data_IF_624454769858
#
_entry.id   IF_624454769858
#
_cell.length_a   1.000
_cell.length_b   1.000
_cell.length_c   1.000
_cell.angle_alpha   90.00
_cell.angle_beta   90.00
_cell.angle_gamma   90.00
#
_symmetry.space_group_name_H-M   'P 1'
#
loop_
_entity.id
_entity.type
_entity.pdbx_description
1 polymer ?
#
# COMPACT_ATOMS: atom_id res chain seq x y z
N UNK A 1 -4.68 -6.65 5.33
CA UNK A 1 -3.72 -6.18 4.05
C UNK A 1 -4.17 -4.67 4.41
N UNK A 2 -5.32 -4.30 4.79
CA UNK A 2 -5.45 -2.23 4.64
C UNK A 2 -4.45 -2.04 6.05
N UNK A 3 -3.99 -3.04 6.72
CA UNK A 3 -3.05 -2.34 7.94
C UNK A 3 -1.84 -2.07 7.30
N UNK A 4 -1.11 -2.92 6.66
CA UNK A 4 0.05 -2.37 6.03
C UNK A 4 0.10 -0.84 5.66
N UNK A 5 -1.04 -0.46 5.11
CA UNK A 5 -1.35 0.58 4.06
C UNK A 5 -1.40 1.89 5.23
N UNK A 6 -2.61 1.69 6.44
CA UNK A 6 -2.90 2.35 6.99
C UNK A 6 -2.58 2.69 8.43
N UNK A 7 -2.11 1.58 8.62
CA UNK A 7 -2.03 1.24 10.03
C UNK A 7 -1.18 2.09 11.06
N UNK A 8 -1.92 2.47 12.19
CA UNK A 8 -1.36 3.06 13.24
C UNK A 8 -1.04 2.76 14.55
N UNK A 9 0.32 2.95 14.88
CA UNK A 9 0.86 2.05 16.25
C UNK A 9 -0.12 2.70 17.69
N UNK A 10 -1.24 3.70 17.19
CA UNK A 10 -1.84 3.98 18.89
C UNK A 10 -2.45 2.86 19.58
N UNK A 11 -2.03 2.98 20.51
CA UNK A 11 -2.36 2.02 21.92
C UNK A 11 -4.01 2.25 22.31
N UNK A 12 -4.94 2.47 21.22
CA UNK A 12 -6.69 3.40 21.78
C UNK A 12 -7.45 2.12 22.46
N UNK A 13 -6.83 0.77 22.66
CA UNK A 13 -7.47 -0.41 23.04
C UNK A 13 -7.23 -0.33 24.73
N UNK A 14 -8.86 0.11 25.59
CA UNK A 14 -8.37 -0.58 27.06
C UNK A 14 -7.89 -1.66 27.72
N UNK A 15 -6.98 -1.98 28.11
CA UNK A 15 -6.11 -3.53 27.96
C UNK A 15 -5.42 -3.62 27.44
N UNK A 16 -4.38 -3.04 26.45
CA UNK A 16 -3.01 -3.05 25.69
C UNK A 16 -3.03 -4.20 25.07
N UNK A 17 -3.53 -4.92 24.57
CA UNK A 17 -3.60 -6.12 23.86
C UNK A 17 -3.01 -6.41 22.15
N UNK A 18 -3.43 -4.54 21.46
CA UNK A 18 -3.57 -4.85 20.31
C UNK A 18 -2.88 -3.48 19.87
N UNK A 19 -1.64 -3.56 18.87
CA UNK A 19 -1.43 -2.44 18.37
C UNK A 19 -0.69 -2.81 16.79
N UNK A 20 -1.17 -1.54 16.13
CA UNK A 20 -1.34 -1.78 14.37
C UNK A 20 0.46 -1.35 14.25
N UNK A 21 0.66 -2.10 13.04
CA UNK A 21 1.83 -2.53 12.40
C UNK A 21 1.79 -0.53 11.89
N UNK A 22 3.02 -0.32 11.73
CA UNK A 22 2.91 1.26 11.35
C UNK A 22 2.80 1.26 9.97
N UNK A 23 1.90 1.95 8.93
CA UNK A 23 1.53 1.68 7.83
C UNK A 23 2.42 2.35 6.28
N UNK A 24 2.43 2.11 5.50
CA UNK A 24 2.79 2.65 4.64
C UNK A 24 2.67 4.11 4.65
N UNK A 25 1.47 4.24 4.40
CA UNK A 25 1.01 5.76 4.29
C UNK A 25 1.99 6.27 5.53
N UNK A 26 2.41 6.21 5.95
CA UNK A 26 3.24 7.29 7.32
C UNK A 26 4.66 7.19 6.71
N UNK A 27 5.10 5.91 6.39
CA UNK A 27 6.10 5.86 5.74
C UNK A 27 6.48 6.57 4.74
N UNK A 28 5.52 6.96 4.12
CA UNK A 28 5.92 7.40 2.35
C UNK A 28 5.24 8.89 2.48
N UNK A 29 5.74 9.98 3.47
CA UNK A 29 5.13 10.97 3.87
C UNK A 29 6.51 12.19 3.75
N UNK A 30 6.44 13.29 4.14
CA UNK A 30 7.11 14.58 4.45
C UNK A 30 7.09 14.74 6.05
N UNK A 31 8.03 15.47 6.48
CA UNK A 31 8.31 15.88 7.71
C UNK A 31 9.01 15.20 8.81
N UNK A 32 10.23 14.53 8.00
CA UNK A 32 10.61 13.52 8.79
C UNK A 32 11.50 14.07 9.67
N UNK A 33 12.21 14.02 10.96
CA UNK A 33 12.35 14.85 11.95
C UNK A 33 13.92 13.92 12.37
N UNK A 34 14.82 14.02 12.88
CA UNK A 34 16.09 13.76 13.70
C UNK A 34 15.57 13.19 14.89
N UNK A 35 15.49 12.04 15.27
CA UNK A 35 15.61 11.65 16.74
C UNK A 35 15.93 11.78 17.65
N UNK A 36 17.07 13.11 17.57
CA UNK A 36 18.15 12.73 18.73
C UNK A 36 17.60 14.62 19.06
N UNK A 37 17.88 15.10 17.87
CA UNK A 37 17.56 16.66 17.97
C UNK A 37 16.30 17.27 17.60
N UNK A 38 15.27 16.16 17.27
CA UNK A 38 14.14 16.78 16.88
C UNK A 38 14.31 17.86 15.38
N UNK A 39 15.39 18.35 14.48
CA UNK A 39 15.03 19.00 13.84
C UNK A 39 14.71 18.70 12.85
N UNK A 40 13.88 19.42 11.53
CA UNK A 40 13.22 18.31 10.41
C UNK A 40 14.40 18.14 9.42
N UNK A 41 14.16 16.95 8.97
CA UNK A 41 15.25 16.65 7.36
C UNK A 41 14.36 16.40 6.37
N UNK A 42 14.33 17.77 5.44
CA UNK A 42 13.71 17.31 4.76
C UNK A 42 14.39 16.50 3.48
N UNK A 43 15.81 16.39 3.39
CA UNK A 43 15.94 15.80 3.16
C UNK A 43 16.15 13.80 2.79
N UNK A 44 15.09 13.84 3.49
CA UNK A 44 15.06 12.40 3.98
C UNK A 44 13.13 12.21 3.88
N UNK A 45 12.73 12.92 3.06
CA UNK A 45 11.22 13.19 2.95
C UNK A 45 10.87 12.33 1.47
N UNK A 46 10.13 11.71 1.89
CA UNK A 46 9.83 11.54 -0.09
C UNK A 46 8.87 12.50 -0.91
N UNK A 47 9.04 11.81 -2.01
CA UNK A 47 8.34 12.78 -3.24
C UNK A 47 6.67 12.30 -3.18
N UNK A 48 5.82 13.92 -2.35
CA UNK A 48 4.53 13.50 -2.18
C UNK A 48 4.10 14.70 -2.98
N UNK A 49 3.16 14.30 -3.85
CA UNK A 49 2.40 15.03 -4.75
C UNK A 49 1.00 15.13 -4.82
N UNK A 50 0.12 16.08 -4.81
CA UNK A 50 -1.74 15.89 -4.66
C UNK A 50 -2.33 15.71 -5.69
N UNK A 51 -3.02 14.79 -6.79
CA UNK A 51 -3.76 15.11 -7.79
C UNK A 51 -5.26 15.77 -7.28
N UNK A 52 -5.05 16.41 -6.31
CA UNK A 52 -6.56 16.87 -5.74
C UNK A 52 -8.05 16.32 -6.72
N UNK A 53 -8.35 15.26 -6.15
CA UNK A 53 -8.84 14.45 -6.76
C UNK A 53 -9.52 14.80 -8.07
N UNK A 54 -8.09 14.91 -9.10
CA UNK A 54 -8.40 15.12 -10.53
C UNK A 54 -9.04 13.61 -10.90
N UNK A 55 -10.22 13.61 -11.79
CA UNK A 55 -10.47 12.14 -12.43
C UNK A 55 -9.56 11.97 -13.69
N UNK A 56 -9.03 10.46 -13.63
CA UNK A 56 -8.58 10.26 -14.79
C UNK A 56 -8.96 10.41 -16.49
N UNK A 57 -10.24 10.51 -16.41
CA UNK A 57 -10.88 10.75 -17.52
C UNK A 57 -10.56 12.72 -17.87
N UNK A 58 -10.89 13.28 -16.82
CA UNK A 58 -10.88 14.46 -16.89
C UNK A 58 -9.41 15.46 -17.38
N UNK A 59 -8.62 14.83 -16.94
CA UNK A 59 -7.26 15.61 -16.99
C UNK A 59 -6.17 14.59 -16.73
N UNK A 60 -6.62 13.69 -18.02
CA UNK A 60 -5.13 12.39 -18.37
C UNK A 60 -3.89 12.88 -18.15
N UNK A 61 -3.38 13.87 -19.14
CA UNK A 61 -1.97 14.55 -19.19
C UNK A 61 -1.55 15.22 -17.56
N UNK A 62 -2.32 15.85 -16.85
CA UNK A 62 -1.59 16.19 -15.56
C UNK A 62 -1.44 14.72 -14.48
N UNK A 63 -2.46 13.99 -15.05
CA UNK A 63 -1.83 12.82 -13.87
C UNK A 63 -0.29 11.54 -14.26
N UNK A 64 -0.67 11.71 -15.66
CA UNK A 64 0.15 11.02 -16.13
C UNK A 64 1.80 11.61 -16.33
N UNK A 65 1.38 12.97 -16.29
CA UNK A 65 3.09 13.72 -16.40
C UNK A 65 3.23 13.64 -14.51
N UNK A 66 2.28 14.07 -13.64
CA UNK A 66 2.43 14.19 -12.61
C UNK A 66 3.57 12.47 -11.83
N UNK A 67 2.54 11.07 -12.45
CA UNK A 67 3.19 9.69 -12.33
C UNK A 67 5.47 9.68 -13.12
N UNK A 68 5.04 10.51 -13.86
CA UNK A 68 6.63 10.36 -14.95
C UNK A 68 7.09 11.47 -14.51
N UNK A 69 6.73 12.35 -13.79
CA UNK A 69 7.63 13.33 -12.82
C UNK A 69 7.83 12.71 -11.54
N UNK A 70 7.44 12.18 -10.96
CA UNK A 70 7.57 11.33 -9.75
C UNK A 70 8.53 10.66 -10.18
N UNK A 71 8.62 8.98 -11.41
CA UNK A 71 9.96 8.43 -11.01
C UNK A 71 10.76 9.06 -11.66
N UNK A 72 10.99 10.30 -12.99
CA UNK A 72 12.04 11.01 -12.95
C UNK A 72 12.98 12.01 -11.87
N UNK A 73 12.37 12.29 -10.90
CA UNK A 73 12.88 12.61 -9.93
C UNK A 73 13.58 11.95 -8.85
N UNK A 74 12.76 10.77 -8.22
CA UNK A 74 13.62 9.47 -7.64
C UNK A 74 14.48 8.85 -8.40
N UNK A 75 14.56 8.84 -9.45
CA UNK A 75 15.78 8.35 -9.87
C UNK A 75 16.98 8.98 -10.38
N UNK A 76 16.42 10.12 -10.79
CA UNK A 76 17.59 11.47 -10.79
C UNK A 76 18.47 11.38 -9.02
N UNK A 77 17.25 11.53 -8.08
CA UNK A 77 18.01 11.45 -6.60
C UNK A 77 18.95 10.20 -6.59
N UNK A 78 18.53 9.06 -7.04
CA UNK A 78 19.39 7.89 -6.77
C UNK A 78 20.37 8.06 -7.51
N UNK A 79 20.71 8.33 -8.78
CA UNK A 79 21.47 8.76 -9.22
C UNK A 79 22.76 9.74 -8.44
N UNK A 80 22.44 10.45 -8.04
CA UNK A 80 22.71 11.80 -7.24
C UNK A 80 23.98 11.07 -6.02
N UNK A 81 22.49 10.16 -5.46
CA UNK A 81 23.05 10.04 -4.25
C UNK A 81 24.17 8.54 -4.39
N UNK A 82 24.33 8.19 -5.35
CA UNK A 82 24.92 6.76 -6.00
C UNK A 82 24.51 5.71 -5.07
N UNK A 83 23.23 5.61 -5.28
CA UNK A 83 22.55 4.25 -4.96
C UNK A 83 22.29 3.11 -5.96
N UNK A 84 22.06 3.92 -6.99
CA UNK A 84 22.01 2.81 -8.42
C UNK A 84 22.71 1.28 -8.35
N UNK A 85 22.20 0.47 -8.98
CA UNK A 85 20.69 0.90 -9.53
C UNK A 85 19.62 0.36 -8.61
N UNK A 86 18.45 0.77 -8.82
CA UNK A 86 17.24 0.67 -7.82
C UNK A 86 16.17 -0.12 -8.43
N UNK A 87 15.34 -0.61 -7.86
CA UNK A 87 14.10 -1.18 -8.57
C UNK A 87 13.46 -0.73 -7.60
N UNK A 88 12.44 -0.19 -8.32
CA UNK A 88 11.02 0.32 -8.22
C UNK A 88 9.74 -0.18 -8.39
N UNK A 89 8.78 -0.08 -8.14
CA UNK A 89 7.30 -0.21 -7.94
C UNK A 89 6.43 0.55 -8.25
N UNK A 90 5.42 0.76 -8.20
CA UNK A 90 3.82 1.23 -8.21
C UNK A 90 3.53 0.25 -7.38
N UNK A 91 2.58 0.69 -6.15
CA UNK A 91 1.45 0.15 -6.14
C UNK A 91 -0.10 0.78 -5.94
N UNK A 92 -0.72 0.66 -6.47
CA UNK A 92 -2.07 1.08 -6.34
C UNK A 92 -3.33 -0.04 -6.86
N UNK A 93 -4.70 0.61 -6.78
CA UNK A 93 -5.95 -0.29 -6.74
C UNK A 93 -5.97 -0.52 -8.29
N UNK A 94 -6.60 -2.54 -8.67
CA UNK A 94 -6.55 -2.81 -9.45
C UNK A 94 -8.04 -1.95 -10.40
N UNK A 95 -8.61 -1.24 -9.99
CA UNK A 95 -9.74 0.09 -10.19
C UNK A 95 -9.27 0.99 -11.57
N UNK A 96 -7.97 1.43 -10.29
CA UNK A 96 -7.09 2.69 -10.93
C UNK A 96 -6.84 2.21 -12.19
N UNK A 97 -5.80 1.01 -11.86
CA UNK A 97 -4.99 0.94 -13.09
C UNK A 97 -5.35 0.38 -14.30
N UNK A 98 -7.20 -0.21 -14.64
CA UNK A 98 -7.28 -0.27 -15.68
C UNK A 98 -7.50 1.37 -16.17
N UNK A 99 -8.48 2.10 -15.90
CA UNK A 99 -8.34 3.78 -15.99
C UNK A 99 -7.04 4.15 -16.61
N UNK A 100 -6.02 4.30 -15.90
CA UNK A 100 -4.82 4.65 -16.20
C UNK A 100 -4.14 3.79 -17.39
N UNK A 101 -4.58 2.91 -17.65
CA UNK A 101 -3.89 2.38 -18.98
C UNK A 101 -4.95 2.05 -19.86
N UNK A 102 -5.80 3.05 -19.88
CA UNK A 102 -6.83 3.36 -21.25
C UNK A 102 -6.17 4.56 -21.67
N UNK A 103 -5.81 5.59 -20.55
CA UNK A 103 -5.48 6.95 -21.72
C UNK A 103 -3.93 6.94 -21.35
N UNK A 104 -3.15 6.31 -21.06
CA UNK A 104 -1.73 6.15 -21.10
C UNK A 104 -1.08 6.00 -22.17
N UNK A 105 -1.34 5.19 -23.20
CA UNK A 105 -0.69 4.83 -24.51
C UNK A 105 -1.11 6.52 -25.39
N UNK A 106 -2.39 7.16 -25.11
CA UNK A 106 -2.63 7.83 -25.57
C UNK A 106 -1.73 9.54 -25.23
N UNK A 107 -1.65 9.57 -24.11
CA UNK A 107 -0.36 10.48 -23.42
C UNK A 107 0.92 10.36 -23.73
N UNK A 108 1.24 9.00 -23.84
CA UNK A 108 2.85 8.54 -24.45
C UNK A 108 3.02 8.84 -25.43
N UNK A 109 2.28 8.28 -26.81
CA UNK A 109 2.30 8.77 -28.24
C UNK A 109 2.44 10.17 -28.78
N UNK A 110 1.57 10.87 -28.09
CA UNK A 110 1.24 12.20 -28.55
C UNK A 110 1.68 13.42 -27.48
N UNK A 111 2.89 12.92 -26.51
CA UNK A 111 3.14 13.54 -25.34
C UNK A 111 2.19 14.87 -25.35
N UNK A 112 0.65 13.80 -24.56
CA UNK A 112 -0.57 14.51 -23.91
C UNK A 112 -1.58 14.29 -24.73
N UNK A 113 -3.01 13.73 -24.28
CA UNK A 113 -4.01 13.41 -24.88
C UNK A 113 -5.10 14.46 -26.08
N UNK A 114 -4.47 15.43 -26.16
CA UNK A 114 -4.87 16.57 -27.26
C UNK A 114 -4.31 16.74 -28.55
N UNK A 115 -5.23 16.40 -29.43
CA UNK A 115 -4.94 16.15 -30.53
C UNK A 115 -5.18 16.77 -31.75
N UNK A 116 -5.08 18.26 -30.96
CA UNK A 116 -4.56 19.47 -32.06
C UNK A 116 -3.52 20.16 -31.79
N UNK A 117 -2.71 20.29 -33.23
CA UNK A 117 -1.66 21.57 -32.91
C UNK A 117 -2.36 22.52 -33.65
N UNK A 118 -1.25 23.73 -33.17
CA UNK A 118 -1.64 25.30 -32.98
C UNK A 118 -2.53 25.65 -34.84
N UNK A 119 -2.56 24.72 -35.72
CA UNK A 119 -2.54 24.75 -36.87
C UNK A 119 -3.91 24.11 -37.21
N UNK A 120 -5.15 23.54 -35.99
CA UNK A 120 -5.87 22.22 -36.32
C UNK A 120 -5.50 21.17 -36.82
N UNK A 121 -4.10 20.83 -37.09
CA UNK A 121 -3.96 19.31 -38.13
C UNK A 121 -3.83 18.22 -36.50
N UNK A 122 -4.50 16.75 -36.78
CA UNK A 122 -4.55 15.92 -35.70
C UNK A 122 -3.62 15.28 -36.75
N UNK A 123 -2.94 14.30 -35.46
CA UNK A 123 -1.84 13.59 -35.51
C UNK A 123 -2.85 12.40 -35.79
N UNK A 124 -2.57 11.65 -36.54
CA UNK A 124 -3.11 10.21 -36.71
C UNK A 124 -1.75 9.52 -36.21
N UNK A 125 -2.39 8.49 -35.12
CA UNK A 125 -1.79 7.19 -34.63
C UNK A 125 -2.37 5.68 -35.24
N UNK A 126 -1.79 5.12 -35.73
CA UNK A 126 -2.62 3.60 -35.81
C UNK A 126 -3.33 3.14 -34.03
N UNK A 127 -4.41 2.90 -34.19
CA UNK A 127 -5.35 2.63 -33.19
C UNK A 127 -4.10 1.22 -32.73
N UNK A 128 -3.85 0.60 -33.74
CA UNK A 128 -3.54 -0.85 -33.33
C UNK A 128 -2.56 -1.04 -32.46
N UNK A 129 -1.65 0.14 -32.33
CA UNK A 129 -0.07 0.35 -31.92
C UNK A 129 -0.73 0.98 -30.45
N UNK A 130 -1.62 1.47 -30.13
CA UNK A 130 -2.20 2.11 -28.93
C UNK A 130 -2.88 0.73 -28.31
N UNK A 131 -3.56 -0.23 -28.71
CA UNK A 131 -4.01 -1.52 -28.19
C UNK A 131 -3.08 -2.11 -27.85
N UNK A 132 -2.25 -2.43 -28.96
CA UNK A 132 -1.22 -3.87 -28.46
C UNK A 132 -0.46 -2.87 -26.99
N UNK A 133 -0.20 -1.65 -27.13
CA UNK A 133 0.77 -1.31 -25.85
C UNK A 133 -0.11 -1.34 -24.62
N UNK A 134 -1.24 -0.86 -24.28
CA UNK A 134 -2.08 -0.91 -23.44
C UNK A 134 -2.41 -2.67 -23.21
N UNK A 135 -2.70 -3.20 -24.15
CA UNK A 135 -2.63 -5.22 -23.70
C UNK A 135 -1.38 -5.87 -22.76
N UNK A 136 -0.34 -5.19 -23.49
CA UNK A 136 1.47 -5.36 -23.06
C UNK A 136 1.32 -4.99 -21.48
N UNK A 137 1.15 -3.68 -21.27
CA UNK A 137 0.77 -3.05 -19.71
C UNK A 137 0.18 -4.11 -19.11
N UNK A 138 -0.93 -4.35 -19.54
CA UNK A 138 -1.76 -5.31 -18.62
C UNK A 138 -1.34 -5.99 -18.49
N UNK A 139 -1.10 -6.66 -19.62
CA UNK A 139 -0.62 -8.43 -19.41
C UNK A 139 0.66 -8.57 -18.11
N UNK A 140 1.43 -7.81 -18.82
CA UNK A 140 3.00 -7.18 -18.06
C UNK A 140 2.95 -6.70 -17.14
N UNK A 141 1.99 -6.13 -16.25
CA UNK A 141 1.97 -5.12 -15.13
C UNK A 141 2.77 -4.07 -14.98
N UNK A 142 3.11 -3.42 -15.79
CA UNK A 142 3.79 -2.21 -15.93
C UNK A 142 3.87 -1.48 -16.76
N UNK A 143 4.28 -0.30 -16.12
CA UNK A 143 3.98 0.94 -16.77
C UNK A 143 5.61 1.91 -17.91
N UNK A 144 5.30 2.04 -18.49
CA UNK A 144 6.23 2.35 -19.51
C UNK A 144 6.57 4.19 -19.60
N UNK A 145 7.70 4.51 -18.76
CA UNK A 145 8.25 5.84 -18.80
C UNK A 145 9.56 5.69 -18.71
N UNK A 146 9.68 6.24 -20.03
CA UNK A 146 10.97 6.99 -20.62
C UNK A 146 11.80 6.25 -21.09
N UNK A 147 10.76 4.98 -22.01
CA UNK A 147 11.25 3.59 -22.15
C UNK A 147 11.62 2.86 -21.13
N UNK A 148 11.43 2.66 -19.63
CA UNK A 148 11.84 2.21 -18.87
C UNK A 148 10.06 1.12 -18.47
N UNK A 149 10.56 -0.13 -17.94
CA UNK A 149 9.32 -0.73 -17.73
C UNK A 149 9.34 -0.66 -16.18
N UNK A 150 8.54 0.07 -15.34
CA UNK A 150 8.50 -0.45 -14.25
C UNK A 150 7.68 -1.22 -13.65
N UNK A 151 7.70 -1.98 -13.00
CA UNK A 151 6.85 -2.82 -12.60
C UNK A 151 5.56 -2.34 -11.74
N UNK A 152 4.08 -2.82 -11.78
CA UNK A 152 3.14 -2.62 -10.43
C UNK A 152 2.68 -3.38 -10.05
N UNK A 153 2.33 -3.56 -8.67
CA UNK A 153 1.98 -4.32 -7.84
C UNK A 153 0.34 -3.53 -7.54
N UNK A 154 -1.02 -4.23 -7.71
CA UNK A 154 -2.33 -4.34 -7.17
C UNK A 154 -2.57 -4.86 -5.85
N UNK A 155 -3.10 -3.98 -5.14
CA UNK A 155 -3.48 -4.05 -3.63
C UNK A 155 -4.48 -3.40 -3.31
N UNK A 156 -5.71 -4.00 -3.14
CA UNK A 156 -7.03 -3.78 -3.08
C UNK A 156 -7.00 -3.46 -1.04
N UNK A 157 -5.77 -3.26 -0.40
CA UNK A 157 -5.55 -2.76 1.03
C UNK A 157 -4.95 -1.64 1.02
N UNK A 158 -4.87 -0.89 -0.42
CA UNK A 158 -4.76 0.40 -0.80
C UNK A 158 -6.43 1.32 0.34
N UNK A 159 -6.33 2.35 0.64
CA UNK A 159 -7.89 2.79 1.14
C UNK A 159 -7.86 3.55 -0.13
N UNK A 160 -9.39 3.44 -0.31
CA UNK A 160 -10.40 3.98 -1.23
C UNK A 160 -11.01 5.07 -0.26
N UNK A 161 -11.28 6.37 -1.16
CA UNK A 161 -12.26 7.23 -0.85
C UNK A 161 -13.61 7.27 -1.88
N UNK A 162 -14.50 7.52 -1.14
CA UNK A 162 -15.36 7.54 -2.06
C UNK A 162 -16.57 9.27 -1.70
N UNK A 163 -17.89 9.38 -2.64
CA UNK A 163 -18.18 10.42 -2.74
C UNK A 163 -18.74 10.63 -0.78
N UNK A 164 -18.54 9.78 0.08
CA UNK A 164 -19.27 10.31 1.34
C UNK A 164 -18.17 10.64 2.12
N UNK A 165 -16.99 10.77 1.65
CA UNK A 165 -15.40 11.14 2.33
C UNK A 165 -15.30 12.46 1.88
N UNK A 166 -15.42 13.33 0.52
CA UNK A 166 -14.99 14.23 -0.03
C UNK A 166 -15.89 14.81 -1.00
N UNK A 167 -16.30 15.89 -1.05
CA UNK A 167 -17.90 16.94 -1.77
C UNK A 167 -16.72 16.97 -3.34
N UNK A 168 -15.71 16.43 -3.39
CA UNK A 168 -15.28 16.92 -4.85
C UNK A 168 -15.14 15.30 -5.39
N UNK A 169 -15.43 13.97 -4.64
CA UNK A 169 -15.43 12.93 -5.87
C UNK A 169 -17.45 12.79 -6.09
N UNK A 170 -17.35 12.79 -7.17
CA UNK A 170 -18.94 12.65 -7.69
C UNK A 170 -19.34 11.23 -7.59
N UNK A 171 -20.85 10.95 -7.47
CA UNK A 171 -21.40 9.18 -7.14
C UNK A 171 -21.06 8.29 -8.54
N UNK A 172 -20.38 7.40 -7.82
CA UNK A 172 -20.12 6.02 -9.04
C UNK A 172 -18.14 6.35 -9.58
N UNK A 173 -17.75 7.42 -8.72
CA UNK A 173 -16.23 7.85 -8.49
C UNK A 173 -15.88 7.46 -7.13
N UNK A 174 -14.44 7.11 -7.40
CA UNK A 174 -13.61 6.83 -6.20
C UNK A 174 -12.30 7.30 -6.28
N UNK A 175 -11.64 7.73 -5.30
CA UNK A 175 -10.19 7.94 -5.13
C UNK A 175 -9.28 7.09 -4.34
N UNK A 176 -8.47 7.12 -4.53
CA UNK A 176 -7.34 6.10 -4.37
C UNK A 176 -5.31 7.07 -4.56
N UNK A 177 -4.55 6.47 -3.52
CA UNK A 177 -3.63 6.89 -3.70
C UNK A 177 -2.64 6.21 -4.78
N UNK A 178 -1.77 6.63 -5.37
CA UNK A 178 -0.45 5.73 -5.99
C UNK A 178 0.84 5.77 -5.12
N UNK A 179 1.31 4.66 -4.81
CA UNK A 179 2.57 4.61 -3.99
C UNK A 179 3.81 4.24 -5.42
N UNK A 180 4.46 4.96 -5.22
CA UNK A 180 6.23 4.21 -5.44
C UNK A 180 6.73 4.27 -5.35
N UNK A 181 7.37 3.03 -4.40
CA UNK A 181 8.09 2.24 -3.75
C UNK A 181 9.33 1.38 -4.12
N UNK A 182 10.76 1.93 -3.55
CA UNK A 182 12.11 1.24 -3.80
C UNK A 182 12.07 -0.32 -3.02
N UNK A 183 12.21 -1.21 -3.85
CA UNK A 183 12.10 -2.44 -3.47
C UNK A 183 13.80 -2.67 -3.30
N UNK A 184 14.72 -3.03 -3.73
CA UNK A 184 15.88 -3.14 -3.64
C UNK A 184 16.80 -1.28 -3.81
N UNK A 185 17.83 -1.04 -3.60
CA UNK A 185 18.81 -0.41 -3.64
C UNK A 185 20.14 -1.38 -3.89
N UNK A 186 20.99 -0.52 -4.65
CA UNK A 186 22.71 -1.05 -5.32
C UNK A 186 22.40 -2.35 -5.62
N UNK A 187 21.66 -2.47 -6.13
CA UNK A 187 21.44 -3.88 -7.33
C UNK A 187 20.96 -5.38 -6.38
N UNK A 188 20.47 -5.23 -5.00
CA UNK A 188 20.18 -6.24 -4.26
C UNK A 188 19.71 -6.45 -2.84
N UNK A 189 19.96 -4.77 -2.73
CA UNK A 189 19.94 -4.57 -0.49
C UNK A 189 18.22 -4.54 -0.68
N UNK A 190 17.69 -5.42 -0.05
CA UNK A 190 16.06 -4.74 0.31
C UNK A 190 16.02 -3.57 1.10
N UNK A 191 14.77 -2.74 0.09
CA UNK A 191 14.80 -1.16 1.49
C UNK A 191 13.38 -1.32 2.02
N UNK A 192 12.49 -1.71 1.56
CA UNK A 192 11.13 -2.20 1.93
C UNK A 192 11.11 -3.58 2.29
N UNK A 193 11.03 -4.12 3.55
CA UNK A 193 11.07 -5.28 4.25
C UNK A 193 10.07 -5.34 5.73
N UNK A 194 9.52 -6.50 5.25
CA UNK A 194 8.61 -6.84 6.75
C UNK A 194 9.55 -8.02 7.58
N UNK A 195 10.13 -6.83 9.29
CA UNK A 195 10.52 -7.61 10.19
C UNK A 195 9.60 -7.89 11.16
N UNK A 196 9.98 -8.79 11.68
CA UNK A 196 9.50 -9.50 13.20
C UNK A 196 10.73 -9.13 14.43
N UNK A 197 9.98 -8.52 15.56
CA UNK A 197 10.65 -8.82 16.63
C UNK A 197 10.93 -10.29 17.10
N UNK A 198 11.98 -10.63 17.10
CA UNK A 198 12.62 -12.15 18.15
C UNK A 198 12.55 -12.52 18.98
N UNK A 199 11.34 -13.16 19.48
CA UNK A 199 11.17 -13.34 20.77
C UNK A 199 12.10 -14.88 21.79
N UNK A 200 12.90 -15.49 20.21
CA UNK A 200 14.73 -16.29 21.04
C UNK A 200 15.15 -15.37 21.36
N UNK A 201 15.36 -13.79 21.30
CA UNK A 201 16.53 -13.65 21.64
C UNK A 201 17.23 -13.69 23.70
N UNK A 202 18.49 -13.80 23.37
CA UNK A 202 18.69 -14.55 25.09
C UNK A 202 18.38 -13.52 26.26
N UNK A 203 18.27 -12.31 26.07
CA UNK A 203 17.31 -11.65 26.68
C UNK A 203 16.30 -12.27 27.74
N UNK A 204 14.99 -12.77 26.77
CA UNK A 204 14.08 -12.80 27.07
C UNK A 204 14.09 -14.29 27.09
N UNK A 205 14.82 -15.39 26.52
CA UNK A 205 15.40 -16.70 27.10
C UNK A 205 15.57 -16.68 28.79
N UNK A 206 16.75 -15.52 28.97
CA UNK A 206 16.65 -15.34 30.12
C UNK A 206 15.71 -15.04 31.11
N UNK A 207 14.20 -13.98 30.59
CA UNK A 207 13.46 -13.82 31.74
C UNK A 207 12.31 -14.99 31.76
N UNK A 208 12.27 -15.46 30.54
CA UNK A 208 11.35 -17.19 30.59
C UNK A 208 12.05 -18.07 31.43
N UNK A 209 13.45 -18.08 31.51
CA UNK A 209 13.81 -18.90 32.81
C UNK A 209 13.81 -18.73 34.12
N UNK A 210 13.60 -17.22 34.27
CA UNK A 210 13.39 -16.83 35.79
C UNK A 210 12.34 -16.98 36.22
N UNK A 211 11.30 -17.11 35.20
CA UNK A 211 9.72 -17.02 35.72
C UNK A 211 9.42 -18.47 35.89
N UNK A 212 8.35 -18.44 36.83
CA UNK A 212 8.08 -19.54 37.55
C UNK A 212 6.62 -19.98 36.38
N UNK A 213 6.00 -19.60 35.49
CA UNK A 213 4.71 -19.68 34.93
C UNK A 213 5.45 -20.82 33.82
N UNK A 214 5.37 -22.21 33.96
CA UNK A 214 5.89 -23.18 33.90
C UNK A 214 5.63 -23.76 31.85
N UNK A 215 5.18 -22.68 31.21
CA UNK A 215 4.36 -22.78 30.01
C UNK A 215 4.09 -21.53 29.18
N UNK A 216 5.74 -21.28 28.80
CA UNK A 216 5.94 -20.62 27.98
C UNK A 216 6.73 -20.93 26.69
N UNK A 217 6.20 -21.03 25.67
CA UNK A 217 6.95 -21.52 24.44
C UNK A 217 7.36 -19.80 23.31
N UNK A 218 7.97 -20.07 22.78
CA UNK A 218 8.61 -18.99 21.63
C UNK A 218 9.30 -19.96 20.97
N UNK A 219 8.75 -19.25 19.25
CA UNK A 219 8.49 -19.55 18.09
C UNK A 219 9.87 -18.50 16.98
N UNK A 220 10.82 -17.96 17.17
CA UNK A 220 11.42 -16.65 16.99
C UNK A 220 10.21 -15.28 16.86
N UNK A 221 9.35 -15.85 15.81
CA UNK A 221 8.04 -14.19 15.09
C UNK A 221 7.07 -14.27 16.38
N UNK A 222 7.01 -15.55 17.74
CA UNK A 222 5.83 -15.34 18.49
C UNK A 222 6.42 -15.82 20.18
N UNK A 223 5.27 -15.53 20.79
CA UNK A 223 5.67 -15.94 22.22
C UNK A 223 4.26 -16.60 22.51
N UNK A 224 4.14 -17.48 23.09
CA UNK A 224 2.56 -17.87 23.86
C UNK A 224 2.82 -18.30 25.40
N UNK A 225 1.91 -18.34 25.77
CA UNK A 225 1.53 -17.99 27.39
C UNK A 225 0.51 -18.68 27.31
N UNK A 226 0.35 -19.84 28.56
CA UNK A 226 -0.68 -20.41 29.14
C UNK A 226 -0.70 -19.67 30.65
N UNK A 227 -2.54 -18.91 30.84
CA UNK A 227 -2.96 -18.50 31.91
C UNK A 227 -3.85 -19.68 32.76
N UNK A 228 -3.60 -20.25 33.44
CA UNK A 228 -4.74 -21.09 34.05
C UNK A 228 -5.37 -20.46 35.47
N UNK A 229 -6.72 -20.47 35.44
CA UNK A 229 -7.32 -20.79 36.55
C UNK A 229 -8.48 -21.10 36.58
N UNK A 230 -8.17 -21.63 38.01
CA UNK A 230 -8.89 -23.41 38.11
C UNK A 230 -8.91 -24.15 36.92
N UNK A 231 -10.01 -25.17 36.24
CA UNK A 231 -9.61 -25.64 35.20
C UNK A 231 -9.74 -24.62 33.83
N UNK A 232 -9.77 -23.46 33.82
CA UNK A 232 -10.32 -22.52 32.23
C UNK A 232 -8.77 -22.70 32.24
N UNK A 233 -8.12 -22.69 31.05
CA UNK A 233 -7.09 -22.36 30.48
C UNK A 233 -7.27 -21.15 28.74
N UNK A 234 -6.25 -20.30 29.43
CA UNK A 234 -6.33 -19.35 28.77
C UNK A 234 -5.05 -19.22 27.68
N UNK A 235 -4.78 -19.40 26.78
CA UNK A 235 -3.36 -19.52 25.78
C UNK A 235 -4.02 -17.85 25.25
N UNK A 236 -2.43 -17.35 25.77
CA UNK A 236 -2.55 -15.83 25.01
C UNK A 236 -1.06 -16.01 24.30
N UNK A 237 -1.35 -15.52 22.87
CA UNK A 237 -0.21 -15.11 21.71
C UNK A 237 0.03 -13.85 21.72
N UNK A 238 1.68 -13.84 21.03
CA UNK A 238 1.98 -12.29 21.18
C UNK A 238 2.62 -12.22 20.18
N UNK A 239 3.11 -11.31 18.69
CA UNK A 239 3.50 -11.08 17.72
C UNK A 239 3.72 -9.53 17.90
N UNK A 240 5.03 -8.90 17.38
CA UNK A 240 5.39 -8.21 16.94
C UNK A 240 5.92 -8.04 15.59
N UNK A 241 5.00 -7.69 14.37
CA UNK A 241 5.59 -7.25 13.36
C UNK A 241 6.16 -5.66 13.36
N UNK A 242 6.73 -5.24 12.45
CA UNK A 242 7.22 -4.11 12.08
C UNK A 242 7.35 -4.08 10.62
N UNK A 243 6.85 -2.90 9.93
CA UNK A 243 7.15 -2.70 8.66
C UNK A 243 8.35 -1.88 8.37
N UNK A 244 9.28 -2.10 7.59
CA UNK A 244 10.43 -1.11 7.31
C UNK A 244 10.84 -0.32 5.71
N UNK A 245 10.57 0.75 5.76
CA UNK A 245 11.12 1.68 4.68
C UNK A 245 12.50 2.27 4.71
N UNK A 246 13.63 1.91 4.69
CA UNK A 246 15.06 2.06 4.63
C UNK A 246 15.37 3.22 3.81
N UNK A 247 14.68 3.32 2.59
CA UNK A 247 15.16 4.85 1.86
C UNK A 247 14.20 5.38 1.58
N UNK A 248 13.06 6.28 2.15
CA UNK A 248 12.05 6.82 2.19
C UNK A 248 11.92 8.34 1.13
N UNK A 249 13.24 8.67 1.12
CA UNK A 249 13.67 9.42 0.14
C UNK A 249 13.73 9.44 -1.50
N UNK A 250 13.53 7.51 -2.00
CA UNK A 250 13.18 7.48 -3.07
C UNK A 250 12.41 6.89 -3.16
N UNK A 251 11.41 6.97 -2.10
CA UNK A 251 9.79 6.75 -2.47
C UNK A 251 9.08 8.05 -2.55
N UNK A 252 7.88 7.60 -3.21
CA UNK A 252 6.94 9.02 -3.11
C UNK A 252 5.56 8.45 -3.17
N UNK A 253 4.67 9.15 -3.40
CA UNK A 253 3.16 9.19 -2.99
C UNK A 253 2.24 10.08 -4.11
N UNK A 254 1.29 10.01 -4.91
CA UNK A 254 0.13 10.66 -5.58
C UNK A 254 -0.87 10.37 -4.76
N UNK A 255 -0.96 11.32 -4.15
CA UNK A 255 -2.31 11.42 -3.60
C UNK A 255 -3.67 11.81 -3.95
N UNK A 256 -5.10 10.97 -3.66
CA UNK A 256 -6.35 11.54 -4.42
C UNK A 256 -6.43 11.70 -5.87
N UNK A 257 -5.82 10.09 -6.37
CA UNK A 257 -6.17 10.33 -7.53
C UNK A 257 -7.88 10.15 -7.62
N UNK A 258 -8.56 11.03 -8.80
CA UNK A 258 -9.65 9.74 -8.79
C UNK A 258 -10.19 9.32 -9.98
N UNK A 259 -10.92 8.48 -9.84
CA UNK A 259 -11.35 7.34 -11.10
C UNK A 259 -12.98 7.11 -10.86
N UNK A 260 -13.86 6.86 -12.09
CA UNK A 260 -14.94 6.35 -12.45
C UNK A 260 -14.96 4.96 -12.85
N UNK A 261 -14.81 3.97 -12.25
CA UNK A 261 -15.28 2.80 -13.34
C UNK A 261 -16.24 2.46 -13.48
N UNK A 262 -17.02 1.80 -14.31
CA UNK A 262 -17.95 1.68 -15.00
C UNK A 262 -18.93 0.47 -14.26
N UNK A 263 -17.85 -0.22 -13.31
CA UNK A 263 -18.91 -0.93 -12.19
C UNK A 263 -17.41 -1.13 -11.05
N UNK A 264 -17.75 -1.17 -9.95
CA UNK A 264 -16.77 -1.67 -8.85
C UNK A 264 -16.41 -3.08 -8.67
N UNK A 265 -15.50 -3.56 -8.20
CA UNK A 265 -14.99 -4.66 -8.11
C UNK A 265 -15.58 -5.02 -7.15
N UNK A 266 -15.70 -6.72 -6.39
CA UNK A 266 -15.51 -6.74 -5.28
C UNK A 266 -14.48 -7.00 -4.06
N UNK A 267 -14.78 -6.25 -2.98
CA UNK A 267 -13.81 -6.18 -2.08
C UNK A 267 -13.73 -7.28 -1.46
N UNK A 268 -12.55 -7.71 -0.63
CA UNK A 268 -12.38 -8.62 0.07
C UNK A 268 -12.75 -8.47 1.48
N UNK A 269 -12.95 -7.01 2.03
CA UNK A 269 -12.67 -6.72 3.74
C UNK A 269 -14.57 -6.74 4.28
N UNK A 270 -15.03 -7.42 5.06
CA UNK A 270 -16.00 -7.11 5.42
C UNK A 270 -17.12 -6.31 5.78
N UNK A 271 -16.32 -5.21 6.36
CA UNK A 271 -16.90 -3.66 6.24
C UNK A 271 -17.12 -2.91 5.50
N UNK A 272 -16.80 -3.22 4.03
CA UNK A 272 -16.70 -2.52 3.14
C UNK A 272 -18.17 -3.08 2.66
N UNK A 273 -18.85 -1.98 1.79
CA UNK A 273 -20.01 -1.81 1.01
C UNK A 273 -20.48 -3.09 -0.04
N UNK A 274 -18.90 -2.92 -0.19
CA UNK A 274 -18.87 -4.09 -1.81
C UNK A 274 -18.16 -5.35 -1.50
N UNK A 275 -18.14 -6.20 -0.33
CA UNK A 275 -17.76 -7.08 0.03
C UNK A 275 -19.26 -8.01 0.19
N UNK A 276 -19.05 -8.79 -0.30
CA UNK A 276 -20.20 -9.83 -0.60
C UNK A 276 -19.53 -11.16 0.04
N UNK A 277 -20.51 -11.78 1.07
CA UNK A 277 -19.96 -12.85 1.92
C UNK A 277 -20.12 -14.46 1.58
N UNK A 278 -19.10 -14.79 1.61
CA UNK A 278 -19.48 -16.56 0.78
C UNK A 278 -20.18 -17.56 1.60
N UNK A 279 -20.49 -17.46 3.22
CA UNK A 279 -21.78 -17.79 3.90
C UNK A 279 -20.76 -18.18 5.14
N UNK A 280 -20.91 -18.13 6.29
CA UNK A 280 -20.63 -18.28 7.65
C UNK A 280 -21.78 -19.66 7.98
N UNK A 281 -21.03 -20.77 8.29
CA UNK A 281 -21.10 -21.80 9.46
C UNK A 281 -20.86 -21.96 10.41
N UNK A 282 -21.30 -21.14 11.33
CA UNK A 282 -20.78 -20.98 13.06
C UNK A 282 -21.32 -22.30 13.41
N UNK A 283 -20.86 -23.51 14.00
CA UNK A 283 -21.13 -24.42 15.17
C UNK A 283 -20.93 -24.67 16.29
N UNK A 284 -22.49 -24.70 16.78
CA UNK A 284 -21.98 -23.93 18.71
C UNK A 284 -21.41 -25.63 18.95
N UNK A 285 -20.07 -25.79 19.69
CA UNK A 285 -19.46 -26.73 20.41
C UNK A 285 -20.10 -27.32 21.24
N UNK A 286 -19.95 -28.96 21.42
CA UNK A 286 -21.01 -29.68 22.28
C UNK A 286 -21.23 -28.93 23.42
N UNK A 287 -22.68 -28.89 23.75
CA UNK A 287 -22.96 -28.72 25.22
C UNK A 287 -23.64 -29.19 26.05
N UNK A 288 -22.91 -30.14 27.30
CA UNK A 288 -23.99 -31.33 27.96
C UNK A 288 -25.75 -30.64 28.21
N UNK A 289 -26.14 -29.22 28.11
CA UNK A 289 -27.31 -28.32 28.19
C UNK A 289 -27.68 -28.35 26.97
N UNK A 290 -27.52 -28.48 25.82
CA UNK A 290 -28.30 -28.26 24.24
C UNK A 290 -29.34 -28.83 24.58
N UNK A 291 -30.08 -29.67 25.15
CA UNK A 291 -31.14 -30.03 25.53
C UNK A 291 -32.46 -29.47 26.22
N UNK A 292 -31.89 -28.61 27.20
CA UNK A 292 -32.79 -27.67 28.01
C UNK A 292 -32.85 -26.56 27.88
N UNK A 293 -32.48 -25.79 26.49
CA UNK A 293 -32.62 -24.44 26.26
C UNK A 293 -33.96 -24.69 25.56
N UNK A 294 -34.86 -25.02 25.72
CA UNK A 294 -36.58 -24.76 25.37
C UNK A 294 -37.23 -24.00 26.05
#
# INVERSE_FOLDING_TARGET
AQQVWVGTPANNAAGGGYKELVGLQSQVNTGYVDAETGIALPSIDSDVKDANFTCVDDDPDSIINAITYLYRFVRTLASQTGVDPVRWMFAMREELWYEITKVWPCAYFLGGCTVVDASGQRIVIDAKDQIDLRDQMRQGRFLLIDGVKVDVILDDGIPELTAGDSASINEGCFASDIFLLPMSVLGGTATLLLEHFDFENASIQSAISSMVIAQTRTGGAWIDTVRQTNWCLQWQMKIEPRLILRTPWLAGRLNNVCYCPLQHTREPFPDDPYFVDGGETARPGPSYFAMWKS
#
